data_IF_407873976473
#
_entry.id   IF_407873976473
#
_cell.length_a   1.000
_cell.length_b   1.000
_cell.length_c   1.000
_cell.angle_alpha   90.00
_cell.angle_beta   90.00
_cell.angle_gamma   90.00
#
_symmetry.space_group_name_H-M   'P 1'
#
loop_
_entity.id
_entity.type
_entity.pdbx_description
1 polymer ?
#
# COMPACT_ATOMS: atom_id res chain seq x y z
N UNK A 1 -1.50 3.97 -27.65
CA UNK A 1 -2.26 3.24 -27.02
C UNK A 1 -2.43 3.57 -25.38
N UNK A 2 -3.57 3.82 -25.20
CA UNK A 2 -3.81 4.10 -23.32
C UNK A 2 -3.59 3.06 -22.63
N UNK A 3 -3.23 2.74 -21.61
CA UNK A 3 -2.57 2.35 -20.85
C UNK A 3 -4.15 1.07 -20.40
N UNK A 4 -5.38 1.93 -20.37
CA UNK A 4 -6.61 1.55 -19.68
C UNK A 4 -7.20 0.49 -21.03
N UNK A 5 -6.75 0.50 -21.79
CA UNK A 5 -6.92 -0.93 -23.28
C UNK A 5 -6.56 -1.82 -23.13
N UNK A 6 -6.05 -1.99 -22.19
CA UNK A 6 -5.02 -3.50 -22.31
C UNK A 6 -5.56 -4.22 -20.73
N UNK A 7 -5.91 -5.52 -21.03
CA UNK A 7 -6.34 -6.64 -20.03
C UNK A 7 -4.89 -7.18 -19.47
N UNK A 8 -4.54 -5.75 -18.30
CA UNK A 8 -3.39 -6.45 -17.81
C UNK A 8 -3.36 -7.03 -16.79
N UNK A 9 -2.98 -8.29 -16.43
CA UNK A 9 -2.66 -9.01 -15.21
C UNK A 9 -1.58 -8.73 -13.94
N UNK A 10 -0.75 -8.57 -14.95
CA UNK A 10 0.95 -8.16 -14.48
C UNK A 10 1.48 -6.47 -15.28
N UNK A 11 1.86 -5.44 -14.08
CA UNK A 11 2.21 -4.19 -14.51
C UNK A 11 3.58 -4.18 -14.02
N UNK A 12 4.21 -4.26 -14.14
CA UNK A 12 5.97 -3.77 -13.74
C UNK A 12 6.92 -3.30 -14.51
N UNK A 13 7.05 -1.95 -14.02
CA UNK A 13 7.97 -0.62 -14.39
C UNK A 13 8.64 0.08 -13.31
N UNK A 14 9.25 -0.73 -12.34
CA UNK A 14 10.53 -0.15 -10.94
C UNK A 14 11.35 0.29 -12.12
N UNK A 15 12.46 1.09 -11.54
CA UNK A 15 13.22 1.74 -11.74
C UNK A 15 13.26 2.48 -13.00
N UNK A 16 12.44 2.75 -13.78
CA UNK A 16 12.43 3.12 -15.59
C UNK A 16 12.54 4.76 -15.11
N UNK A 17 12.42 5.98 -14.37
CA UNK A 17 12.72 7.27 -14.09
C UNK A 17 10.99 7.53 -14.64
N UNK A 18 9.76 7.11 -14.23
CA UNK A 18 9.15 7.40 -15.06
C UNK A 18 8.19 8.82 -14.38
N UNK A 19 7.77 9.69 -14.77
CA UNK A 19 7.36 10.75 -14.20
C UNK A 19 5.97 11.33 -13.92
N UNK A 20 5.59 12.33 -13.65
CA UNK A 20 3.57 12.53 -13.94
C UNK A 20 3.14 11.64 -12.49
N UNK A 21 1.80 12.05 -12.49
CA UNK A 21 0.79 10.96 -12.08
C UNK A 21 0.59 9.71 -12.27
N UNK A 22 0.64 8.77 -11.49
CA UNK A 22 0.03 7.75 -11.10
C UNK A 22 -1.53 7.93 -12.28
N UNK A 23 -1.40 6.84 -13.56
CA UNK A 23 -2.69 6.99 -14.88
C UNK A 23 -4.05 6.64 -13.94
N UNK A 24 -4.97 7.38 -13.79
CA UNK A 24 -6.40 6.92 -13.59
C UNK A 24 -6.75 5.38 -14.45
N UNK A 25 -7.07 5.31 -15.82
CA UNK A 25 -7.25 4.50 -16.60
C UNK A 25 -6.59 3.35 -15.92
N UNK A 26 -5.88 2.97 -15.80
CA UNK A 26 -5.88 1.83 -15.19
C UNK A 26 -6.31 0.66 -14.62
N UNK A 27 -7.34 2.10 -13.84
CA UNK A 27 -8.33 1.23 -13.52
C UNK A 27 -9.33 0.04 -14.36
N UNK A 28 -8.94 0.39 -15.66
CA UNK A 28 -10.11 -0.28 -16.48
C UNK A 28 -9.94 -1.47 -16.66
N UNK A 29 -8.13 -1.99 -16.51
CA UNK A 29 -7.70 -3.39 -16.03
C UNK A 29 -7.92 -4.11 -15.07
N UNK A 30 -9.16 -4.11 -14.47
CA UNK A 30 -10.10 -5.17 -13.64
C UNK A 30 -9.54 -6.20 -12.67
N UNK A 31 -9.03 -7.13 -13.86
CA UNK A 31 -7.76 -8.24 -14.11
C UNK A 31 -6.43 -8.07 -13.49
N UNK A 32 -5.94 -7.15 -12.77
CA UNK A 32 -4.81 -6.43 -12.48
C UNK A 32 -4.58 -6.93 -11.15
N UNK A 33 -3.64 -8.10 -11.13
CA UNK A 33 -2.54 -8.62 -9.50
C UNK A 33 -1.42 -8.08 -9.28
N UNK A 34 -0.95 -7.26 -10.17
CA UNK A 34 -0.05 -6.91 -9.67
C UNK A 34 0.53 -5.65 -10.69
N UNK A 35 0.71 -4.37 -9.38
CA UNK A 35 1.12 -3.33 -10.29
C UNK A 35 2.03 -2.89 -8.96
N UNK A 36 3.63 -2.87 -9.89
CA UNK A 36 4.76 -2.21 -8.99
C UNK A 36 5.26 -1.47 -10.06
N UNK A 37 5.98 0.09 -9.25
CA UNK A 37 5.84 1.14 -10.19
C UNK A 37 7.27 1.76 -9.18
N UNK A 38 8.16 1.03 -8.04
CA UNK A 38 8.83 1.27 -7.30
C UNK A 38 9.64 2.24 -7.74
N UNK A 39 10.60 3.19 -7.41
CA UNK A 39 11.86 4.02 -7.90
C UNK A 39 12.02 4.42 -8.69
N UNK A 40 10.85 4.84 -9.35
CA UNK A 40 10.62 6.49 -10.19
C UNK A 40 10.26 7.69 -9.68
N UNK A 41 10.30 8.62 -10.54
CA UNK A 41 9.85 9.74 -10.42
C UNK A 41 7.80 10.06 -10.16
N UNK A 42 7.25 9.22 -9.77
CA UNK A 42 5.48 9.42 -10.10
C UNK A 42 5.30 10.39 -8.92
N UNK A 43 4.33 11.08 -9.00
CA UNK A 43 4.06 12.60 -8.16
C UNK A 43 2.40 12.76 -7.95
N UNK A 44 1.76 13.17 -7.24
CA UNK A 44 0.58 13.31 -6.82
C UNK A 44 0.00 12.17 -5.71
N UNK A 45 -1.48 12.18 -6.21
CA UNK A 45 -1.94 10.85 -5.20
C UNK A 45 -2.46 9.90 -5.53
N UNK A 46 -2.48 8.73 -5.04
CA UNK A 46 -3.19 7.57 -5.51
C UNK A 46 -4.31 7.95 -5.89
N UNK A 47 -4.89 7.35 -7.13
CA UNK A 47 -6.05 7.48 -7.89
C UNK A 47 -7.09 7.25 -6.95
N UNK A 48 -8.26 7.53 -6.36
CA UNK A 48 -9.61 7.16 -6.17
C UNK A 48 -10.35 5.88 -7.44
N UNK A 49 -9.84 6.33 -8.86
CA UNK A 49 -10.46 5.04 -9.27
C UNK A 49 -10.00 4.00 -9.24
N UNK A 50 -8.74 3.48 -8.70
CA UNK A 50 -7.91 2.01 -8.17
C UNK A 50 -9.26 1.65 -7.02
N UNK A 51 -9.76 1.83 -6.46
CA UNK A 51 -11.26 1.56 -6.08
C UNK A 51 -11.58 0.35 -6.78
N UNK A 52 -11.51 0.15 -8.01
CA UNK A 52 -12.15 -1.13 -8.93
C UNK A 52 -11.24 -2.14 -9.04
N UNK A 53 -9.93 -1.64 -8.47
CA UNK A 53 -8.95 -2.81 -9.04
C UNK A 53 -9.14 -4.08 -7.87
N UNK A 54 -9.96 -4.51 -7.70
CA UNK A 54 -10.38 -5.88 -6.33
C UNK A 54 -9.63 -7.17 -6.67
N UNK A 55 -8.92 -7.40 -7.65
CA UNK A 55 -8.79 -8.95 -7.79
C UNK A 55 -6.72 -8.04 -7.38
N UNK A 56 -6.49 -7.04 -6.80
CA UNK A 56 -4.93 -7.07 -6.82
C UNK A 56 -4.27 -7.79 -5.74
N UNK A 57 -3.32 -8.03 -5.92
CA UNK A 57 -2.50 -8.72 -4.56
C UNK A 57 -1.49 -8.33 -4.70
N UNK A 58 -0.77 -7.38 -5.35
CA UNK A 58 0.60 -6.80 -5.18
C UNK A 58 0.44 -5.33 -5.01
N UNK A 59 0.70 -4.84 -4.51
CA UNK A 59 0.52 -2.88 -4.94
C UNK A 59 2.15 -2.42 -4.35
N UNK A 60 2.82 -2.00 -5.50
CA UNK A 60 4.12 -1.29 -4.82
C UNK A 60 4.55 -0.16 -5.40
N UNK A 61 4.73 1.19 -4.78
CA UNK A 61 5.04 2.42 -5.15
C UNK A 61 5.91 2.72 -4.50
N UNK A 62 6.43 2.59 -3.83
CA UNK A 62 7.80 2.87 -2.87
C UNK A 62 9.16 3.22 -3.60
N UNK A 63 9.65 4.23 -2.76
CA UNK A 63 10.47 5.34 -3.63
C UNK A 63 9.96 5.94 -4.57
N UNK A 64 8.83 6.81 -4.20
CA UNK A 64 8.40 7.91 -5.36
C UNK A 64 8.09 8.92 -4.76
N UNK A 65 9.19 9.63 -4.23
CA UNK A 65 9.25 10.76 -3.25
C UNK A 65 8.09 11.98 -3.20
N UNK A 66 7.70 12.36 -4.85
CA UNK A 66 6.32 13.10 -5.10
C UNK A 66 4.97 12.47 -4.97
N UNK A 67 4.54 11.20 -4.55
CA UNK A 67 3.84 10.55 -4.42
C UNK A 67 3.20 11.02 -2.84
N UNK A 68 2.15 11.84 -3.18
CA UNK A 68 1.13 12.62 -1.95
C UNK A 68 0.09 12.46 -1.51
N UNK A 69 -0.63 13.17 -1.02
CA UNK A 69 -2.06 12.80 -0.11
C UNK A 69 -2.60 11.87 0.98
N UNK A 70 -3.82 11.29 1.05
CA UNK A 70 -3.80 10.53 2.07
C UNK A 70 -3.49 8.79 1.51
N UNK A 71 -3.16 7.42 2.41
CA UNK A 71 -3.40 6.64 2.26
C UNK A 71 -4.74 6.34 2.19
N UNK A 72 -5.44 5.70 0.95
CA UNK A 72 -6.55 5.68 0.82
C UNK A 72 -7.03 4.45 1.67
N UNK A 73 -8.22 4.89 2.32
CA UNK A 73 -9.47 3.25 2.59
C UNK A 73 -10.01 2.27 1.83
N UNK A 74 -9.66 2.57 0.58
CA UNK A 74 -10.24 1.45 -0.21
C UNK A 74 -9.55 0.12 -0.52
N UNK A 75 -8.02 0.53 -0.09
CA UNK A 75 -6.89 -0.83 -0.25
C UNK A 75 -7.40 -1.82 0.84
N UNK A 76 -8.59 -1.73 1.84
CA UNK A 76 -9.45 -2.48 2.66
C UNK A 76 -10.28 -3.48 2.33
N UNK A 77 -10.53 -2.86 0.74
CA UNK A 77 -11.55 -3.90 -0.28
C UNK A 77 -10.85 -5.09 -0.87
N UNK A 78 -9.51 -5.06 -1.17
CA UNK A 78 -8.99 -5.63 -1.76
C UNK A 78 -8.24 -7.09 -1.05
N UNK A 79 -9.58 -7.70 -0.78
CA UNK A 79 -9.19 -8.90 -0.01
C UNK A 79 -8.44 -10.33 -0.63
N UNK A 80 -7.93 -10.28 -1.80
CA UNK A 80 -6.46 -11.08 -1.97
C UNK A 80 -5.27 -10.43 -1.78
N UNK A 81 -5.34 -8.51 -1.01
CA UNK A 81 -3.95 -8.42 -1.53
C UNK A 81 -2.85 -9.21 -0.44
N UNK A 82 -1.70 -9.55 -0.65
CA UNK A 82 -0.71 -9.52 0.10
C UNK A 82 0.22 -8.54 0.35
N UNK A 83 0.52 -8.03 -0.58
CA UNK A 83 1.80 -6.66 -0.15
C UNK A 83 1.35 -5.21 -0.59
N UNK A 84 1.35 -4.50 0.57
CA UNK A 84 1.28 -3.32 0.28
C UNK A 84 2.13 -2.44 0.69
N UNK A 85 2.94 -2.02 -0.45
CA UNK A 85 4.65 -1.22 -0.78
C UNK A 85 5.01 -0.06 -0.62
N UNK A 86 4.64 1.15 0.41
CA UNK A 86 4.66 2.34 -0.19
C UNK A 86 6.01 3.49 0.84
N UNK A 87 6.74 2.47 1.41
CA UNK A 87 7.80 3.51 1.92
C UNK A 87 8.17 4.09 0.74
N UNK A 88 9.11 5.34 1.35
CA UNK A 88 9.94 6.23 0.89
C UNK A 88 8.74 7.07 -0.15
N UNK A 89 8.03 7.60 -0.12
CA UNK A 89 6.60 8.50 -0.17
C UNK A 89 6.45 10.01 0.53
N UNK A 90 5.53 10.91 -0.05
CA UNK A 90 5.24 12.07 0.83
C UNK A 90 3.81 11.62 1.06
N UNK A 91 3.58 10.45 1.51
CA UNK A 91 2.05 10.35 1.68
C UNK A 91 1.59 10.59 3.20
N UNK A 92 0.67 11.17 3.59
CA UNK A 92 0.38 12.03 4.53
C UNK A 92 -0.98 11.84 5.83
N UNK A 93 -1.18 12.05 6.59
CA UNK A 93 -2.57 11.65 6.97
C UNK A 93 -2.49 10.68 8.28
N UNK A 94 -3.52 9.87 8.89
CA UNK A 94 -3.55 8.35 9.37
C UNK A 94 -3.66 7.37 8.32
N UNK A 95 -3.22 6.44 9.21
CA UNK A 95 -3.09 5.13 9.07
C UNK A 95 -4.90 4.21 8.53
N UNK A 96 -5.66 3.98 7.71
CA UNK A 96 -6.80 3.37 7.73
C UNK A 96 -6.96 2.66 8.41
N UNK A 97 -8.08 2.17 9.06
CA UNK A 97 -8.34 0.75 9.65
C UNK A 97 -8.78 -0.05 8.92
N UNK A 98 -9.41 0.09 7.81
CA UNK A 98 -10.19 -0.66 6.96
C UNK A 98 -9.10 -1.35 6.20
N UNK A 99 -7.58 -1.43 6.53
CA UNK A 99 -6.84 -2.02 5.97
C UNK A 99 -6.59 -3.69 6.88
N UNK A 100 -7.14 -3.14 7.66
CA UNK A 100 -7.61 -4.49 9.23
C UNK A 100 -8.41 -5.76 8.86
N UNK A 101 -9.05 -5.50 6.91
CA UNK A 101 -9.98 -6.41 7.02
C UNK A 101 -8.82 -7.60 5.92
N UNK A 102 -7.63 -6.90 5.69
CA UNK A 102 -6.83 -7.16 4.56
C UNK A 102 -6.36 -8.85 5.23
N UNK A 103 -7.01 -10.47 5.14
CA UNK A 103 -7.02 -11.39 5.90
C UNK A 103 -5.59 -12.40 4.87
N UNK A 104 -5.34 -11.71 4.18
CA UNK A 104 -4.44 -12.27 3.51
C UNK A 104 -3.01 -11.56 3.10
N UNK A 105 -3.04 -10.25 4.14
CA UNK A 105 -1.87 -9.31 3.78
C UNK A 105 -0.96 -10.50 5.09
N UNK A 106 0.58 -9.73 4.15
CA UNK A 106 1.57 -10.44 4.62
C UNK A 106 3.00 -9.12 4.98
N UNK A 107 3.01 -8.40 3.81
CA UNK A 107 3.49 -7.00 4.21
C UNK A 107 2.67 -5.83 3.94
N UNK A 108 2.81 -4.76 4.97
CA UNK A 108 2.46 -3.62 4.92
C UNK A 108 3.99 -2.58 5.33
N UNK A 109 4.12 -2.38 4.37
CA UNK A 109 5.62 -1.18 4.61
C UNK A 109 5.15 0.20 4.62
N UNK A 110 5.26 0.67 5.48
CA UNK A 110 4.87 2.18 5.44
C UNK A 110 6.19 3.11 5.70
N UNK A 111 6.93 2.80 6.15
CA UNK A 111 8.26 3.67 7.08
C UNK A 111 8.79 4.92 5.77
N UNK A 112 9.43 5.77 6.13
CA UNK A 112 9.65 7.06 5.40
C UNK A 112 8.85 7.67 4.65
N UNK A 113 7.38 7.65 5.40
CA UNK A 113 6.16 8.61 5.04
C UNK A 113 6.14 9.73 5.55
N UNK A 114 4.96 10.58 5.42
CA UNK A 114 4.47 11.63 6.32
C UNK A 114 3.10 10.75 7.39
N UNK A 115 2.97 9.34 7.36
CA UNK A 115 1.73 9.18 8.04
C UNK A 115 2.18 9.33 9.79
N UNK A 116 0.71 9.76 10.16
CA UNK A 116 1.14 9.77 12.18
C UNK A 116 -0.02 9.57 12.53
N UNK A 117 0.19 9.85 13.81
CA UNK A 117 -1.10 9.40 14.77
C UNK A 117 -1.12 7.60 15.26
N UNK A 118 -2.14 7.29 15.62
CA UNK A 118 -2.37 5.96 16.39
C UNK A 118 -2.14 4.91 15.67
N UNK A 119 -1.89 3.75 15.49
CA UNK A 119 -1.47 2.31 14.91
C UNK A 119 -3.11 1.76 14.91
N UNK A 120 -3.99 1.63 13.99
CA UNK A 120 -5.31 1.20 14.23
C UNK A 120 -5.29 -0.14 15.19
N UNK A 121 -6.28 -0.76 15.78
CA UNK A 121 -6.48 -1.75 16.98
C UNK A 121 -6.68 -3.11 15.81
N UNK A 122 -7.36 -2.13 14.50
CA UNK A 122 -8.10 -3.57 13.46
C UNK A 122 -6.40 -4.25 12.34
N UNK A 123 -5.58 -3.43 12.57
CA UNK A 123 -4.03 -3.94 12.14
C UNK A 123 -3.65 -4.37 12.82
N UNK A 124 -3.39 -4.29 14.33
CA UNK A 124 -2.92 -4.66 15.44
C UNK A 124 -3.27 -6.34 15.49
N UNK A 125 -4.62 -6.22 15.39
CA UNK A 125 -5.65 -7.79 15.57
C UNK A 125 -4.83 -8.64 14.12
N UNK A 126 -4.81 -8.02 13.03
CA UNK A 126 -4.93 -8.65 11.85
C UNK A 126 -3.15 -9.14 11.70
N UNK A 127 -2.66 -8.52 12.61
CA UNK A 127 -1.07 -8.52 12.43
C UNK A 127 -0.48 -10.03 13.74
N UNK A 128 -1.48 -9.53 14.59
CA UNK A 128 -1.40 -10.86 15.61
C UNK A 128 -1.94 -12.18 14.95
N UNK A 129 -3.22 -12.05 14.56
CA UNK A 129 -3.72 -12.96 13.92
C UNK A 129 -3.00 -14.00 12.58
N UNK A 130 -1.97 -13.23 11.98
CA UNK A 130 -1.16 -13.68 10.82
C UNK A 130 0.04 -14.39 11.83
N UNK A 131 0.56 -14.01 12.58
CA UNK A 131 1.67 -14.35 13.21
C UNK A 131 1.27 -15.89 14.06
N UNK A 132 0.04 -15.68 14.60
CA UNK A 132 -0.79 -17.07 15.45
C UNK A 132 -0.91 -18.14 14.43
N UNK A 133 -1.41 -17.96 12.84
CA UNK A 133 -1.19 -18.88 11.86
C UNK A 133 0.46 -19.30 11.62
N UNK A 134 1.40 -18.97 12.29
CA UNK A 134 2.26 -19.17 11.77
C UNK A 134 3.27 -18.46 10.40
N UNK A 135 2.24 -17.37 10.01
CA UNK A 135 2.31 -16.09 8.65
C UNK A 135 3.39 -15.28 9.30
N UNK A 136 4.41 -15.23 8.86
CA UNK A 136 5.39 -13.69 8.54
C UNK A 136 4.36 -12.99 8.23
N UNK A 137 4.52 -11.91 9.36
CA UNK A 137 3.86 -10.19 8.85
C UNK A 137 4.80 -9.10 9.21
N UNK A 138 4.69 -8.77 8.20
CA UNK A 138 5.94 -7.30 8.16
C UNK A 138 4.99 -6.26 7.95
N UNK A 139 5.11 -5.41 9.46
CA UNK A 139 4.50 -4.22 9.31
C UNK A 139 5.58 -3.11 10.30
N UNK A 140 5.70 -2.56 9.11
CA UNK A 140 6.90 -1.24 9.09
C UNK A 140 6.38 0.00 8.94
N UNK A 141 6.72 0.86 10.14
CA UNK A 141 6.35 2.54 9.84
C UNK A 141 7.19 3.20 10.76
N UNK A 142 7.03 4.16 10.90
CA UNK A 142 7.88 5.55 11.36
C UNK A 142 7.19 5.95 12.73
N UNK A 143 7.63 4.78 14.02
CA UNK A 143 7.51 4.95 14.98
C UNK A 143 8.09 6.39 15.90
N UNK A 144 8.42 7.35 15.48
CA UNK A 144 8.57 8.58 15.49
C UNK A 144 7.17 9.63 15.64
N UNK A 145 6.67 8.97 14.56
CA UNK A 145 5.05 9.77 14.57
C UNK A 145 4.14 8.58 14.10
N UNK A 146 4.32 7.63 14.15
CA UNK A 146 2.91 6.41 14.39
C UNK A 146 3.26 5.72 15.63
N UNK A 147 1.90 5.92 16.68
CA UNK A 147 1.93 5.22 17.98
C UNK A 147 1.55 3.81 17.74
N UNK A 148 2.92 2.80 17.93
CA UNK A 148 3.00 1.43 18.09
C UNK A 148 3.21 0.97 19.36
N UNK A 149 2.68 1.36 20.30
CA UNK A 149 3.07 1.37 21.74
C UNK A 149 2.25 -0.03 22.22
N UNK A 150 1.55 -0.91 21.18
CA UNK A 150 0.95 -1.87 22.02
C UNK A 150 1.65 -3.36 21.12
N UNK A 151 2.03 -4.04 22.47
CA UNK A 151 2.99 -5.30 22.37
C UNK A 151 2.19 -6.05 20.89
N UNK A 152 3.50 -6.27 20.18
CA UNK A 152 2.84 -7.33 18.93
C UNK A 152 2.43 -6.45 17.65
N UNK A 153 1.81 -5.54 17.84
CA UNK A 153 1.31 -4.87 17.11
C UNK A 153 2.85 -4.54 16.10
N UNK A 154 3.83 -3.76 15.60
CA UNK A 154 4.59 -3.32 15.10
C UNK A 154 6.12 -4.65 14.93
N UNK A 155 6.32 -4.80 13.47
CA UNK A 155 7.36 -5.67 12.99
C UNK A 155 8.86 -5.06 13.64
N UNK A 156 8.90 -3.81 13.20
CA UNK A 156 9.91 -2.93 12.93
C UNK A 156 9.49 -1.16 12.87
N UNK A 157 10.11 -0.69 13.80
CA UNK A 157 10.30 1.03 13.73
C UNK A 157 11.11 1.00 12.35
N UNK A 158 11.15 2.38 11.34
CA UNK A 158 11.79 2.54 10.66
C UNK A 158 12.14 4.05 10.65
#
# INVERSE_FOLDING_TARGET
PNIGQLDLILLQMDENGLSGPLPSELSSSQDIRTLTLSDNNLQGPIPDTYAELLDLQTFRIDRNPLITGPLPSFFGNFLDLRALIVFGTDLTGTIPSELGQLSQLTSLLLQSTQLRGDMPDEICALAQARRAQGVQFDLVVDCNRVNCDRVNCCSLCG
#
